data_IF_848078755637
#
_entry.id   IF_848078755637
#
_cell.length_a   1.000
_cell.length_b   1.000
_cell.length_c   1.000
_cell.angle_alpha   90.00
_cell.angle_beta   90.00
_cell.angle_gamma   90.00
#
_symmetry.space_group_name_H-M   'P 1'
#
loop_
_entity.id
_entity.type
_entity.pdbx_description
1 polymer ?
#
# COMPACT_ATOMS: atom_id res chain seq x y z
N UNK A 1 3.32 -19.82 -10.11
CA UNK A 1 1.44 -18.78 -10.77
C UNK A 1 0.86 -18.95 -9.42
N UNK A 2 -0.08 -17.76 -9.14
CA UNK A 2 -0.93 -18.18 -7.86
C UNK A 2 -2.17 -18.31 -8.97
N UNK A 3 -3.50 -18.33 -8.32
CA UNK A 3 -4.73 -18.42 -8.98
C UNK A 3 -5.94 -17.22 -8.07
N UNK A 4 -6.11 -16.32 -8.37
CA UNK A 4 -6.88 -15.41 -7.74
C UNK A 4 -8.18 -15.78 -8.07
N UNK A 5 -9.18 -15.15 -6.76
CA UNK A 5 -10.83 -15.23 -6.99
C UNK A 5 -11.56 -16.25 -8.49
N UNK A 6 -11.56 -14.67 -9.18
CA UNK A 6 -11.64 -14.79 -10.81
C UNK A 6 -11.24 -16.42 -11.39
N UNK A 7 -10.08 -17.13 -10.87
CA UNK A 7 -9.46 -17.94 -11.47
C UNK A 7 -8.29 -17.68 -12.53
N UNK A 8 -8.08 -16.56 -13.00
CA UNK A 8 -6.82 -15.94 -13.28
C UNK A 8 -5.96 -16.68 -12.94
N UNK A 9 -4.66 -17.30 -14.01
CA UNK A 9 -3.38 -17.93 -12.95
C UNK A 9 -2.66 -16.27 -13.21
N UNK A 10 -1.66 -16.06 -12.68
CA UNK A 10 -0.93 -15.04 -12.46
C UNK A 10 0.55 -15.05 -11.53
N UNK A 11 1.62 -14.11 -12.12
CA UNK A 11 2.94 -13.96 -11.03
C UNK A 11 3.20 -12.76 -10.78
N UNK A 12 3.86 -12.34 -10.01
CA UNK A 12 3.95 -11.15 -9.82
C UNK A 12 5.66 -10.87 -9.74
N UNK A 13 6.25 -10.22 -10.53
CA UNK A 13 7.48 -9.92 -10.74
C UNK A 13 8.15 -9.00 -9.53
N UNK A 14 7.13 -7.67 -9.29
CA UNK A 14 7.66 -6.46 -8.50
C UNK A 14 6.36 -5.81 -8.03
N UNK A 15 6.73 -5.02 -7.01
CA UNK A 15 6.12 -4.83 -5.73
C UNK A 15 5.93 -3.60 -5.46
N UNK A 16 5.82 -2.23 -5.34
CA UNK A 16 6.00 -1.24 -4.21
C UNK A 16 5.09 -0.47 -3.80
N UNK A 17 5.28 0.03 -2.83
CA UNK A 17 4.13 0.92 -2.68
C UNK A 17 4.45 2.04 -1.20
N UNK A 18 3.28 3.19 -1.03
CA UNK A 18 3.82 3.66 0.24
C UNK A 18 3.05 3.68 1.50
N UNK A 19 2.96 3.29 2.15
CA UNK A 19 2.32 3.69 3.39
C UNK A 19 2.81 5.29 4.32
N UNK A 20 1.85 6.21 4.81
CA UNK A 20 2.01 7.22 5.63
C UNK A 20 0.86 7.35 6.74
N UNK A 21 1.16 8.28 7.65
CA UNK A 21 0.57 8.78 8.51
C UNK A 21 0.34 7.34 9.80
N UNK A 22 1.48 6.69 9.82
CA UNK A 22 1.62 5.27 10.40
C UNK A 22 1.40 6.21 12.02
N UNK A 23 0.60 5.43 12.81
CA UNK A 23 -0.10 5.73 14.42
C UNK A 23 -0.12 4.64 14.93
N UNK A 24 0.57 4.46 16.00
CA UNK A 24 -0.09 2.91 17.71
C UNK A 24 -0.74 4.24 18.42
N UNK A 25 -1.64 3.10 18.90
CA UNK A 25 -2.75 3.08 19.83
C UNK A 25 -2.85 2.66 20.76
N UNK A 26 -2.22 3.10 22.25
CA UNK A 26 -2.12 2.35 23.29
C UNK A 26 -3.40 1.75 23.87
N UNK A 27 -3.46 1.02 24.72
CA UNK A 27 -4.25 -0.01 25.71
C UNK A 27 -5.04 1.34 26.28
N UNK A 28 -5.06 2.08 26.68
CA UNK A 28 -5.47 3.57 27.40
C UNK A 28 -6.24 4.53 26.05
N UNK A 29 -6.17 3.87 25.11
CA UNK A 29 -6.50 4.62 23.52
C UNK A 29 -5.80 6.45 23.56
N UNK A 30 -4.66 6.49 23.99
CA UNK A 30 -3.46 7.17 23.53
C UNK A 30 -2.74 7.14 22.53
N UNK A 31 -3.10 7.75 21.08
CA UNK A 31 -2.49 7.87 20.08
C UNK A 31 -1.03 8.52 19.92
N UNK A 32 0.42 7.45 19.66
CA UNK A 32 1.46 7.82 19.52
C UNK A 32 1.65 7.84 17.80
N UNK A 33 1.45 9.43 17.12
CA UNK A 33 1.88 8.84 15.74
C UNK A 33 3.48 9.10 15.57
N UNK A 34 3.74 8.26 14.21
CA UNK A 34 5.16 8.17 13.80
C UNK A 34 5.67 9.42 12.97
N UNK A 35 6.68 10.57 13.45
CA UNK A 35 7.14 11.93 12.59
C UNK A 35 8.39 11.28 12.07
N UNK A 36 8.97 10.24 12.03
CA UNK A 36 10.80 9.79 11.64
C UNK A 36 9.93 9.64 9.99
N UNK A 37 10.73 10.55 9.30
CA UNK A 37 10.81 10.08 7.67
C UNK A 37 8.85 11.00 7.22
N UNK A 38 8.68 12.30 8.00
CA UNK A 38 7.67 12.75 7.78
C UNK A 38 6.34 12.13 8.00
N UNK A 39 6.06 10.70 8.75
CA UNK A 39 5.56 9.42 8.69
C UNK A 39 5.43 8.62 7.50
N UNK A 40 6.05 8.28 6.87
CA UNK A 40 6.51 8.08 5.00
C UNK A 40 7.26 7.07 5.12
N UNK A 41 6.91 5.55 5.00
CA UNK A 41 7.77 4.60 4.43
C UNK A 41 7.15 4.35 3.02
N UNK A 42 8.32 3.96 2.66
CA UNK A 42 7.63 3.40 1.09
C UNK A 42 9.08 2.21 0.86
N UNK A 43 8.20 1.51 0.04
CA UNK A 43 9.09 -0.24 0.59
C UNK A 43 9.30 -0.54 -1.22
N UNK A 44 9.43 -1.20 -1.56
CA UNK A 44 10.70 -1.94 -2.75
C UNK A 44 10.90 -3.13 -2.56
N UNK A 45 10.17 -4.01 -2.95
CA UNK A 45 10.54 -6.04 -2.86
C UNK A 45 12.25 -5.83 -3.29
N UNK A 46 12.56 -4.89 -4.28
CA UNK A 46 13.51 -5.20 -5.40
C UNK A 46 15.15 -4.67 -4.56
N UNK A 47 14.78 -3.81 -3.54
CA UNK A 47 15.04 -2.91 -3.19
C UNK A 47 15.62 -3.22 -1.37
N UNK A 48 16.60 -3.94 -0.82
CA UNK A 48 16.18 -4.56 0.73
C UNK A 48 16.10 -3.84 1.43
N UNK A 49 16.77 -2.65 1.10
CA UNK A 49 16.78 -1.15 2.61
C UNK A 49 15.56 -0.85 2.59
N UNK A 50 14.89 -1.11 1.74
CA UNK A 50 13.31 -0.43 1.68
C UNK A 50 12.23 -1.86 2.76
N UNK A 51 12.72 -2.96 2.61
CA UNK A 51 12.11 -3.53 3.74
C UNK A 51 12.32 -3.65 5.43
N UNK A 52 12.85 -2.74 5.88
CA UNK A 52 12.80 -2.43 6.91
C UNK A 52 13.09 -0.79 7.14
N UNK A 53 12.04 -0.35 8.32
CA UNK A 53 12.01 1.61 8.69
C UNK A 53 12.56 1.33 10.12
N UNK A 54 13.54 1.52 10.63
CA UNK A 54 14.49 1.88 11.44
C UNK A 54 14.04 3.02 12.15
N UNK A 55 12.95 3.18 12.67
CA UNK A 55 12.22 4.48 13.21
C UNK A 55 13.11 5.13 14.28
N UNK A 56 13.29 6.47 13.84
CA UNK A 56 14.20 6.95 15.00
C UNK A 56 13.52 7.90 15.98
N UNK A 57 11.98 7.95 16.17
CA UNK A 57 11.03 8.47 17.09
C UNK A 57 10.88 7.22 18.31
N UNK A 58 11.03 8.45 19.28
CA UNK A 58 11.10 7.63 21.07
C UNK A 58 9.52 7.11 20.99
N UNK A 59 9.45 6.00 20.60
CA UNK A 59 7.84 5.42 21.07
C UNK A 59 7.95 5.01 22.76
N UNK A 60 6.76 6.28 23.20
CA UNK A 60 6.42 5.26 24.55
C UNK A 60 6.65 4.29 25.46
N UNK A 61 7.11 3.60 25.89
CA UNK A 61 7.13 2.63 26.95
C UNK A 61 5.45 2.54 27.54
N UNK A 62 4.99 1.35 26.52
CA UNK A 62 3.44 0.97 26.90
C UNK A 62 2.95 -0.36 26.55
N UNK A 63 1.58 -0.34 26.17
CA UNK A 63 1.21 -1.73 25.56
C UNK A 63 0.00 -0.88 24.81
N UNK A 64 -0.10 -1.61 23.64
CA UNK A 64 -0.11 -1.28 22.66
C UNK A 64 -1.60 -2.27 21.78
N UNK A 65 -2.57 -1.55 21.23
CA UNK A 65 -3.87 -2.78 20.86
C UNK A 65 -3.58 -2.25 19.59
N UNK A 66 -3.49 -1.47 18.87
CA UNK A 66 -3.43 -1.62 17.00
C UNK A 66 -2.40 -0.51 16.42
N UNK A 67 -1.88 -0.97 15.40
CA UNK A 67 -1.38 -0.03 14.43
C UNK A 67 -1.82 0.52 13.23
N UNK A 68 -1.89 1.83 12.75
CA UNK A 68 -3.25 2.09 11.93
C UNK A 68 -1.98 2.81 11.11
N UNK A 69 -2.29 3.29 9.89
CA UNK A 69 -1.67 3.75 8.82
C UNK A 69 -2.46 3.78 7.88
N UNK A 70 -2.03 5.07 6.34
CA UNK A 70 -2.58 5.59 5.56
C UNK A 70 -2.31 4.63 4.15
N UNK A 71 -2.64 3.97 3.42
CA UNK A 71 -2.18 3.01 2.20
C UNK A 71 -2.06 4.22 0.98
N UNK A 72 -0.76 4.94 0.51
CA UNK A 72 -0.32 5.67 -0.17
C UNK A 72 -0.03 6.83 0.52
N UNK A 73 -0.06 8.17 -0.38
CA UNK A 73 0.00 9.24 -0.01
C UNK A 73 -1.01 10.19 -0.26
N UNK A 74 -1.51 11.33 0.46
CA UNK A 74 -2.74 12.30 1.33
C UNK A 74 -2.13 13.68 1.04
N UNK A 75 -2.95 14.75 0.59
CA UNK A 75 -2.36 16.29 0.83
C UNK A 75 -1.28 16.72 0.14
N UNK A 76 -0.18 17.47 1.09
CA UNK A 76 1.36 18.04 0.53
C UNK A 76 2.13 17.20 0.35
N UNK A 77 1.86 15.57 0.81
CA UNK A 77 2.45 14.55 0.50
C UNK A 77 2.66 14.09 -0.78
N UNK A 78 1.06 14.20 -1.40
CA UNK A 78 1.11 13.71 -2.41
C UNK A 78 1.44 14.78 -3.75
N UNK A 79 1.68 15.26 -3.48
CA UNK A 79 2.49 16.76 -4.69
C UNK A 79 3.11 16.34 -5.72
N UNK A 80 3.30 16.48 -6.95
CA UNK A 80 4.33 16.23 -8.04
C UNK A 80 5.80 16.94 -7.47
N UNK A 81 7.23 16.43 -6.89
CA UNK A 81 8.47 16.92 -6.99
C UNK A 81 8.12 16.77 -5.28
N UNK A 82 7.75 16.10 -4.55
CA UNK A 82 7.66 16.17 -2.92
C UNK A 82 8.85 15.34 -2.95
N UNK A 83 9.09 14.12 -3.63
CA UNK A 83 10.50 13.21 -3.34
C UNK A 83 11.33 13.95 -4.82
N UNK A 84 12.75 14.65 -4.38
CA UNK A 84 13.60 14.87 -5.27
C UNK A 84 14.14 13.80 -6.03
N UNK A 85 14.54 12.65 -4.95
CA UNK A 85 15.15 11.80 -5.51
C UNK A 85 14.79 10.43 -5.59
N UNK A 86 15.37 9.39 -6.25
CA UNK A 86 15.15 8.02 -6.10
C UNK A 86 15.63 7.72 -4.59
N UNK A 87 14.66 6.17 -4.18
CA UNK A 87 13.91 5.95 -5.00
C UNK A 87 12.38 6.15 -5.22
N UNK A 88 12.35 7.14 -4.13
CA UNK A 88 10.45 7.58 -4.33
C UNK A 88 10.37 8.89 -5.48
N UNK A 89 11.18 8.95 -6.43
CA UNK A 89 10.81 9.42 -7.28
C UNK A 89 10.23 9.23 -8.43
N UNK A 90 10.73 7.93 -8.33
CA UNK A 90 10.39 6.75 -9.78
C UNK A 90 8.70 6.71 -9.24
N UNK A 91 7.97 6.66 -8.18
CA UNK A 91 6.90 6.95 -8.21
C UNK A 91 5.52 8.04 -8.60
N UNK A 92 6.12 8.41 -9.09
CA UNK A 92 5.80 9.53 -9.96
C UNK A 92 4.74 9.31 -10.69
N UNK A 93 3.51 9.79 -10.15
CA UNK A 93 2.02 9.82 -10.92
C UNK A 93 2.07 10.79 -12.14
N UNK A 94 1.22 10.58 -13.10
CA UNK A 94 1.10 11.37 -14.66
C UNK A 94 0.60 12.87 -13.88
N UNK A 95 1.01 14.16 -14.26
CA UNK A 95 0.13 15.22 -14.07
C UNK A 95 -1.01 15.01 -14.85
N UNK A 96 -0.80 14.99 -15.97
CA UNK A 96 -2.15 14.58 -16.88
C UNK A 96 -3.54 13.63 -16.17
N UNK A 97 -3.08 13.31 -15.08
CA UNK A 97 -4.05 12.08 -14.75
C UNK A 97 -3.98 12.60 -12.97
N UNK A 98 -3.87 13.67 -13.05
CA UNK A 98 -3.94 14.46 -11.04
C UNK A 98 -2.53 14.53 -10.74
N UNK A 99 -1.44 14.29 -11.08
CA UNK A 99 -0.09 14.40 -10.55
C UNK A 99 -0.14 13.54 -8.89
N UNK A 100 1.17 13.78 -8.53
CA UNK A 100 1.69 13.36 -7.49
C UNK A 100 2.51 12.15 -7.13
N UNK A 101 1.98 11.13 -6.72
CA UNK A 101 2.48 9.52 -6.82
C UNK A 101 1.69 8.57 -7.23
N UNK A 102 2.58 7.39 -7.62
CA UNK A 102 1.56 6.10 -7.52
C UNK A 102 1.70 5.65 -6.07
N UNK A 103 0.59 5.34 -5.68
CA UNK A 103 0.13 5.01 -4.38
C UNK A 103 0.86 3.03 -3.86
N UNK A 104 0.51 2.53 -5.40
CA UNK A 104 1.28 1.11 -5.19
C UNK A 104 1.23 1.03 -7.00
N UNK A 105 2.79 -0.04 -7.05
CA UNK A 105 2.75 -0.58 -8.27
C UNK A 105 3.05 -2.07 -7.97
N UNK A 106 2.08 -3.02 -8.85
CA UNK A 106 2.46 -4.57 -8.78
C UNK A 106 2.81 -4.89 -10.01
N UNK A 107 3.22 -5.25 -10.46
CA UNK A 107 3.81 -5.56 -11.88
C UNK A 107 4.31 -7.04 -12.00
N UNK A 108 3.50 -7.41 -12.95
CA UNK A 108 3.87 -9.20 -13.37
C UNK A 108 2.90 -9.84 -14.50
N UNK A 109 2.82 -10.85 -14.82
CA UNK A 109 1.86 -11.46 -15.71
C UNK A 109 0.83 -12.37 -15.09
N UNK A 110 -0.08 -12.49 -16.64
CA UNK A 110 -0.97 -13.18 -16.00
C UNK A 110 -1.90 -14.16 -17.49
N UNK A 111 -2.20 -15.33 -17.06
CA UNK A 111 -3.00 -15.93 -18.64
C UNK A 111 -3.92 -15.71 -19.10
N UNK A 112 -4.30 -15.13 -20.08
CA UNK A 112 -5.49 -15.03 -20.72
C UNK A 112 -5.94 -15.88 -21.00
N UNK A 113 -7.94 -15.96 -21.29
CA UNK A 113 -8.56 -17.18 -21.88
C UNK A 113 -7.94 -18.36 -23.42
N UNK A 114 -7.18 -17.68 -24.09
CA UNK A 114 -6.67 -17.75 -24.94
C UNK A 114 -5.39 -18.83 -24.77
N UNK A 115 -4.97 -18.45 -23.20
CA UNK A 115 -3.58 -19.35 -22.98
C UNK A 115 -2.39 -18.52 -22.90
N UNK A 116 -2.59 -17.07 -23.16
CA UNK A 116 -1.36 -16.15 -23.81
C UNK A 116 -1.14 -15.74 -22.48
N UNK A 117 0.22 -15.42 -21.99
CA UNK A 117 1.04 -14.81 -21.16
C UNK A 117 0.67 -13.44 -21.55
N UNK A 118 0.11 -12.18 -20.75
CA UNK A 118 0.07 -11.03 -21.16
C UNK A 118 0.38 -10.28 -19.08
N UNK A 119 0.85 -9.24 -19.80
CA UNK A 119 1.73 -7.83 -19.08
C UNK A 119 0.69 -7.90 -18.13
N UNK A 120 0.46 -7.60 -16.89
CA UNK A 120 -0.03 -6.38 -16.34
C UNK A 120 0.97 -5.11 -15.25
N UNK A 121 0.29 -4.44 -15.29
CA UNK A 121 0.83 -3.14 -14.10
C UNK A 121 -0.69 -2.76 -13.39
N UNK A 122 -0.25 -3.24 -12.21
CA UNK A 122 -1.83 -2.52 -10.96
C UNK A 122 -1.47 -1.38 -10.42
N UNK A 123 -0.97 -0.58 -11.14
CA UNK A 123 -0.80 0.77 -10.52
C UNK A 123 -1.54 1.54 -9.93
N UNK A 124 -1.91 1.91 -8.92
CA UNK A 124 -2.78 3.10 -8.35
C UNK A 124 -2.15 4.17 -7.68
N UNK A 125 -3.03 5.22 -7.45
CA UNK A 125 -2.82 6.51 -7.52
C UNK A 125 -4.31 7.24 -7.79
N UNK A 126 -4.07 8.85 -8.27
CA UNK A 126 -5.29 9.61 -7.91
C UNK A 126 -6.17 8.54 -9.38
N UNK A 127 -7.90 9.16 -8.23
CA UNK A 127 -8.39 8.81 -9.60
C UNK A 127 -9.40 9.91 -10.36
N UNK A 128 -9.73 9.81 -11.27
CA UNK A 128 -10.72 10.65 -11.94
C UNK A 128 -11.74 11.14 -11.55
N UNK A 129 -12.46 11.99 -10.87
CA UNK A 129 -13.95 12.70 -10.57
C UNK A 129 -14.09 13.72 -11.64
N UNK A 130 -15.67 14.16 -11.85
CA UNK A 130 -16.49 14.53 -12.05
C UNK A 130 -16.03 16.20 -12.29
N UNK A 131 -14.92 16.45 -10.53
CA UNK A 131 -14.68 17.66 -10.84
C UNK A 131 -13.03 17.57 -11.02
N UNK A 132 -12.51 16.91 -11.53
CA UNK A 132 -11.07 16.88 -11.67
C UNK A 132 -10.37 15.40 -10.80
N UNK A 133 -9.23 15.52 -10.01
CA UNK A 133 -8.83 14.42 -9.81
C UNK A 133 -8.79 14.26 -7.98
N UNK A 134 -9.31 13.02 -7.52
CA UNK A 134 -9.25 12.87 -5.78
C UNK A 134 -8.41 11.76 -5.70
N UNK A 135 -7.82 12.04 -4.43
CA UNK A 135 -6.90 10.79 -3.71
C UNK A 135 -7.78 9.40 -3.36
N UNK A 136 -7.54 8.37 -3.77
CA UNK A 136 -7.67 6.79 -3.69
C UNK A 136 -6.73 6.38 -2.87
N UNK A 137 -6.76 7.13 -1.29
CA UNK A 137 -6.09 6.10 -0.57
C UNK A 137 -7.02 5.73 0.55
N UNK A 138 -6.61 4.92 1.42
CA UNK A 138 -7.62 4.06 2.71
C UNK A 138 -6.67 4.37 3.98
N UNK A 139 -7.56 4.00 4.73
CA UNK A 139 -6.73 3.81 6.07
C UNK A 139 -6.90 2.27 6.61
N UNK A 140 -5.88 1.53 7.02
CA UNK A 140 -5.94 0.07 7.46
C UNK A 140 -5.85 -0.07 8.98
N UNK A 141 -5.86 -0.51 9.53
CA UNK A 141 -6.08 -0.11 11.08
C UNK A 141 -5.90 -2.22 11.46
N UNK A 142 -4.90 -2.08 12.09
CA UNK A 142 -4.82 -4.14 12.40
C UNK A 142 -4.39 -3.99 14.25
N UNK A 143 -5.53 -4.80 15.00
CA UNK A 143 -4.91 -5.31 16.14
C UNK A 143 -4.30 -5.47 16.50
N UNK A 144 -2.80 -5.46 17.73
CA UNK A 144 -2.20 -5.88 18.48
C UNK A 144 -2.59 -6.35 19.56
N UNK A 145 -1.78 -7.87 19.54
CA UNK A 145 -2.09 -8.59 21.19
C UNK A 145 -0.84 -8.79 21.60
N UNK A 146 -1.33 -8.26 23.12
CA UNK A 146 -0.17 -8.53 23.77
C UNK A 146 1.78 -7.67 23.45
N UNK A 147 1.30 -6.50 22.49
CA UNK A 147 2.49 -5.94 21.75
C UNK A 147 2.72 -4.71 22.62
N UNK A 148 3.72 -4.76 23.04
CA UNK A 148 4.35 -3.96 24.22
C UNK A 148 5.24 -2.92 23.81
N UNK A 149 5.98 -2.10 24.01
CA UNK A 149 7.23 -1.13 23.89
C UNK A 149 7.78 -1.29 25.51
N UNK A 150 9.07 -1.70 25.21
CA UNK A 150 9.90 -2.00 26.64
C UNK A 150 10.82 -0.72 26.65
N UNK A 151 11.04 -0.39 28.40
CA UNK A 151 11.99 1.26 28.18
C UNK A 151 13.18 0.73 27.58
N UNK A 152 13.88 1.25 26.71
CA UNK A 152 15.57 0.52 25.81
C UNK A 152 15.34 -0.46 25.74
N UNK A 153 14.46 -1.41 25.31
CA UNK A 153 14.59 -2.23 24.61
C UNK A 153 13.99 -1.85 22.83
N UNK A 154 14.41 -2.78 21.64
CA UNK A 154 13.66 -3.00 20.40
C UNK A 154 12.91 -3.45 20.57
N UNK A 155 11.40 -2.85 19.94
CA UNK A 155 10.48 -3.83 19.72
C UNK A 155 10.21 -4.11 17.79
N UNK A 156 10.02 -4.94 17.35
CA UNK A 156 9.72 -4.90 16.15
C UNK A 156 8.30 -5.38 15.63
N UNK A 157 7.57 -4.61 14.93
CA UNK A 157 6.68 -5.01 13.74
C UNK A 157 6.88 -5.22 12.65
N UNK A 158 6.22 -6.64 11.88
CA UNK A 158 6.38 -7.02 10.80
C UNK A 158 5.06 -6.80 9.84
N UNK A 159 5.10 -5.64 9.14
CA UNK A 159 3.90 -5.29 8.00
C UNK A 159 3.89 -6.56 7.22
N UNK A 160 2.57 -7.29 7.10
CA UNK A 160 2.45 -8.70 5.95
C UNK A 160 1.63 -7.87 4.87
N UNK A 161 2.12 -7.91 3.48
CA UNK A 161 1.27 -7.76 2.62
C UNK A 161 0.38 -9.28 1.24
N UNK A 162 -0.69 -9.31 1.97
CA UNK A 162 -1.09 -10.57 1.01
C UNK A 162 -1.92 -10.10 -0.39
N UNK A 163 -1.20 -10.56 -1.16
CA UNK A 163 -1.22 -10.12 -2.68
C UNK A 163 -2.63 -10.58 -3.30
N UNK A 164 -2.46 -11.33 -2.63
CA UNK A 164 -4.15 -12.45 -3.43
C UNK A 164 -5.40 -11.68 -3.09
N UNK A 165 -5.25 -11.11 -1.62
CA UNK A 165 -6.64 -10.56 -1.32
C UNK A 165 -6.66 -9.47 -1.78
N UNK A 166 -5.76 -8.65 -2.89
CA UNK A 166 -6.64 -7.44 -3.75
C UNK A 166 -7.42 -7.84 -4.38
N UNK A 167 -7.68 -9.32 -5.34
CA UNK A 167 -8.16 -9.51 -6.20
C UNK A 167 -9.77 -10.68 -5.60
N UNK A 168 -9.71 -10.21 -4.36
CA UNK A 168 -10.73 -11.57 -4.38
C UNK A 168 -12.16 -10.57 -3.11
N UNK A 169 -11.58 -9.98 -2.31
CA UNK A 169 -12.99 -9.37 -0.80
C UNK A 169 -13.03 -8.14 -0.77
N UNK A 170 -13.87 -7.09 -0.91
CA UNK A 170 -15.45 -8.02 -1.09
C UNK A 170 -15.73 -8.16 -2.76
N UNK A 171 -14.48 -7.64 -3.72
CA UNK A 171 -14.69 -7.20 -4.83
C UNK A 171 -13.76 -8.41 -5.76
N UNK A 172 -14.46 -9.61 -6.74
CA UNK A 172 -13.48 -10.30 -7.28
C UNK A 172 -12.98 -9.10 -8.64
N UNK A 173 -11.70 -9.18 -8.67
CA UNK A 173 -10.88 -8.63 -9.88
C UNK A 173 -10.09 -9.59 -10.67
N UNK A 174 -10.94 -9.50 -11.85
CA UNK A 174 -10.90 -10.10 -12.69
C UNK A 174 -10.18 -9.73 -14.07
N UNK A 175 -8.65 -10.13 -14.38
CA UNK A 175 -8.38 -9.95 -15.43
C UNK A 175 -8.79 -9.46 -16.41
N UNK A 176 -9.69 -10.77 -17.17
CA UNK A 176 -10.38 -10.86 -18.37
C UNK A 176 -11.19 -9.30 -18.40
N UNK A 177 -11.54 -9.24 -17.50
CA UNK A 177 -12.65 -8.02 -17.44
C UNK A 177 -12.07 -6.17 -17.27
N UNK A 178 -10.91 -6.30 -16.38
CA UNK A 178 -10.19 -5.10 -16.45
C UNK A 178 -9.39 -4.61 -16.52
N UNK A 179 -8.95 -6.05 -17.41
CA UNK A 179 -7.12 -6.21 -18.21
C UNK A 179 -5.97 -6.23 -17.62
N UNK A 180 -5.17 -5.32 -18.07
CA UNK A 180 -3.45 -6.11 -17.07
C UNK A 180 -3.55 -4.05 -16.87
N UNK A 181 -3.93 -3.06 -17.02
CA UNK A 181 -3.19 -1.52 -17.09
C UNK A 181 -4.47 -1.10 -16.80
N UNK A 182 -4.31 -0.57 -15.13
CA UNK A 182 -5.46 0.45 -14.44
C UNK A 182 -5.36 1.49 -14.50
N UNK A 183 -4.29 2.41 -14.65
CA UNK A 183 -3.94 3.62 -14.35
C UNK A 183 -4.98 4.47 -14.80
N UNK A 184 -5.73 4.52 -15.73
CA UNK A 184 -6.88 5.36 -16.12
C UNK A 184 -8.47 4.60 -16.20
N UNK A 185 -8.49 3.24 -15.24
CA UNK A 185 -9.65 2.54 -14.91
C UNK A 185 -10.09 2.83 -13.55
N UNK A 186 -10.74 4.05 -13.42
CA UNK A 186 -11.63 4.65 -12.02
C UNK A 186 -11.87 2.99 -11.59
N UNK A 187 -13.40 2.53 -12.38
CA UNK A 187 -13.44 1.28 -11.53
C UNK A 187 -12.90 0.04 -11.55
N UNK A 188 -11.73 -0.36 -11.65
CA UNK A 188 -10.62 -1.03 -11.38
C UNK A 188 -10.05 -1.09 -9.87
N UNK A 189 -9.68 0.63 -10.09
CA UNK A 189 -9.01 1.54 -8.70
C UNK A 189 -9.69 1.14 -8.10
N UNK A 190 -10.80 1.68 -7.74
CA UNK A 190 -11.82 1.44 -6.56
C UNK A 190 -12.28 -0.18 -6.52
N UNK A 191 -12.25 -0.55 -6.99
CA UNK A 191 -11.83 -2.16 -6.65
C UNK A 191 -11.02 -2.85 -5.79
N UNK A 192 -9.97 -2.17 -6.44
CA UNK A 192 -8.35 -2.51 -5.65
C UNK A 192 -8.75 -1.76 -4.20
N UNK A 193 -9.19 -0.74 -4.39
CA UNK A 193 -9.08 0.16 -3.11
C UNK A 193 -10.19 -0.71 -1.93
N UNK A 194 -11.05 -0.82 -2.62
CA UNK A 194 -12.24 -1.67 -1.84
C UNK A 194 -12.11 -3.08 -1.06
N UNK A 195 -10.76 -3.61 -1.98
CA UNK A 195 -10.13 -4.83 -1.28
C UNK A 195 -9.01 -4.69 -0.42
N UNK A 196 -8.33 -3.65 -0.07
CA UNK A 196 -7.11 -3.27 0.61
C UNK A 196 -7.66 -3.55 2.49
N UNK A 197 -8.76 -3.52 2.67
CA UNK A 197 -9.08 -3.82 4.36
C UNK A 197 -8.97 -5.23 5.03
N UNK A 198 -8.49 -5.97 3.88
CA UNK A 198 -8.28 -7.50 4.07
C UNK A 198 -6.58 -7.87 3.65
N UNK A 199 -5.95 -7.03 2.81
CA UNK A 199 -4.78 -6.81 2.09
C UNK A 199 -3.09 -6.98 3.72
N UNK A 200 -3.73 -6.32 4.28
CA UNK A 200 -2.54 -5.91 5.61
C UNK A 200 -2.89 -7.01 6.49
N UNK A 201 -1.53 -7.79 7.34
CA UNK A 201 -1.39 -8.16 8.63
C UNK A 201 -0.10 -7.74 9.23
N UNK A 202 0.18 -7.72 10.28
CA UNK A 202 0.99 -7.69 11.11
C UNK A 202 1.45 -9.00 12.12
N UNK A 203 2.70 -8.86 12.24
CA UNK A 203 3.53 -10.25 13.00
C UNK A 203 4.42 -9.43 14.20
N UNK A 204 4.88 -9.64 15.24
CA UNK A 204 5.63 -9.48 16.30
C UNK A 204 5.94 -10.34 16.78
#
# INVERSE_FOLDING_TARGET
MYRNAAGNLYEVNDVQFFISHVRLETASGEVVEITDNQGIHYTDIRIPGTLTWDIADIVPADEYKSISFVFGLEGDQNTTGFFPNPPENNMSWPDMIGGGYHYMKINGRWIDPDGVRQPFNLHTGKIATDNGFADNTFTVTLPLSQFAVIHKETAELTLQMNINAWFSNPNIFDFNVFGGSIMQNRTAQEVLRANGWDVFGVKY
#
